data_IF_429142495432
#
_entry.id   IF_429142495432
#
_cell.length_a   1.000
_cell.length_b   1.000
_cell.length_c   1.000
_cell.angle_alpha   90.00
_cell.angle_beta   90.00
_cell.angle_gamma   90.00
#
_symmetry.space_group_name_H-M   'P 1'
#
loop_
_entity.id
_entity.type
_entity.pdbx_description
1 polymer ?
#
# COMPACT_ATOMS: atom_id res chain seq x y z
N UNK A 1 2.67 -27.59 0.88
CA UNK A 1 2.96 -25.83 0.60
C UNK A 1 2.20 -25.06 0.96
N UNK A 2 1.91 -23.74 1.97
CA UNK A 2 1.44 -23.15 2.38
C UNK A 2 1.98 -22.24 3.27
N UNK A 3 2.87 -22.01 3.08
CA UNK A 3 4.06 -20.90 3.73
C UNK A 3 4.68 -19.68 3.17
N UNK A 4 4.20 -19.64 1.63
CA UNK A 4 4.44 -18.36 1.20
C UNK A 4 3.53 -17.35 0.91
N UNK A 5 2.15 -17.65 1.55
CA UNK A 5 0.95 -16.59 1.68
C UNK A 5 1.53 -15.85 2.83
N UNK A 6 2.10 -16.44 3.97
CA UNK A 6 2.15 -15.05 5.23
C UNK A 6 3.24 -14.45 5.24
N UNK A 7 4.52 -15.02 4.70
CA UNK A 7 5.64 -13.86 4.23
C UNK A 7 5.12 -12.52 3.61
N UNK A 8 4.41 -12.90 2.23
CA UNK A 8 3.68 -11.75 1.56
C UNK A 8 2.98 -11.17 1.91
N UNK A 9 1.73 -11.59 3.15
CA UNK A 9 1.01 -10.75 3.84
C UNK A 9 1.35 -9.83 4.45
N UNK A 10 2.75 -10.24 5.48
CA UNK A 10 3.82 -9.35 5.80
C UNK A 10 4.48 -7.65 5.36
N UNK A 11 4.98 -8.61 4.14
CA UNK A 11 5.25 -7.45 3.44
C UNK A 11 4.58 -6.83 2.81
N UNK A 12 3.08 -6.95 2.58
CA UNK A 12 2.06 -6.12 2.20
C UNK A 12 1.51 -4.65 3.09
N UNK A 13 1.90 -5.51 4.20
CA UNK A 13 0.92 -4.87 5.20
C UNK A 13 1.78 -3.52 6.07
N UNK A 14 2.87 -4.34 5.91
CA UNK A 14 4.56 -3.04 6.38
C UNK A 14 4.57 -2.08 5.05
N UNK A 15 3.75 -2.19 4.10
CA UNK A 15 4.22 -1.55 3.05
C UNK A 15 3.03 -0.44 2.58
N UNK A 16 1.49 -1.03 3.00
CA UNK A 16 0.74 -0.44 3.20
C UNK A 16 0.88 0.71 4.99
N UNK A 17 1.43 0.19 6.07
CA UNK A 17 1.53 0.60 6.98
C UNK A 17 2.66 1.69 6.39
N UNK A 18 3.94 1.93 5.72
CA UNK A 18 4.65 2.74 5.21
C UNK A 18 4.07 3.68 4.21
N UNK A 19 3.37 3.81 3.97
CA UNK A 19 2.30 4.44 2.91
C UNK A 19 1.52 5.23 3.54
N UNK A 20 0.76 4.71 4.71
CA UNK A 20 -0.22 5.46 5.42
C UNK A 20 0.48 6.14 6.40
N UNK A 21 2.03 6.02 6.79
CA UNK A 21 2.77 6.90 7.59
C UNK A 21 3.26 8.02 6.96
N UNK A 22 2.79 8.93 5.56
CA UNK A 22 2.61 9.44 4.98
C UNK A 22 4.37 9.41 3.63
N UNK A 23 4.76 7.95 3.48
CA UNK A 23 5.84 7.77 2.23
C UNK A 23 4.90 7.83 1.36
N UNK A 24 5.96 8.32 -0.07
CA UNK A 24 5.04 8.46 -1.07
C UNK A 24 5.29 6.82 -1.77
N UNK A 25 4.03 6.69 -2.85
CA UNK A 25 3.76 5.50 -2.84
C UNK A 25 4.87 5.05 -4.30
N UNK A 26 5.26 6.51 -5.02
CA UNK A 26 6.39 6.17 -6.05
C UNK A 26 7.68 5.41 -5.25
N UNK A 27 8.18 6.04 -4.14
CA UNK A 27 9.28 5.34 -3.24
C UNK A 27 9.33 4.23 -3.03
N UNK A 28 8.12 3.88 -2.31
CA UNK A 28 7.64 2.42 -1.98
C UNK A 28 7.76 1.60 -3.33
N UNK A 29 7.18 1.86 -4.15
CA UNK A 29 6.91 0.80 -5.54
C UNK A 29 8.10 0.81 -6.05
N UNK A 30 9.11 1.49 -6.13
CA UNK A 30 10.86 1.43 -6.64
C UNK A 30 11.47 0.55 -5.68
N UNK A 31 11.36 0.94 -4.42
CA UNK A 31 11.94 -0.20 -2.77
C UNK A 31 11.38 -1.57 -3.03
N UNK A 32 10.12 -1.67 -3.36
CA UNK A 32 9.72 -2.85 -3.33
C UNK A 32 9.68 -3.53 -4.79
N UNK A 33 10.19 -2.98 -5.64
CA UNK A 33 9.95 -3.73 -7.35
C UNK A 33 8.47 -3.70 -7.43
N UNK A 34 7.25 -3.35 -7.09
CA UNK A 34 6.41 -3.32 -7.54
C UNK A 34 5.60 -1.86 -8.39
N UNK A 35 4.36 -2.15 -8.63
CA UNK A 35 3.70 -0.81 -9.32
C UNK A 35 2.87 -0.35 -8.35
N UNK A 36 2.60 1.00 -8.73
CA UNK A 36 2.09 2.40 -7.69
C UNK A 36 0.43 1.61 -7.31
N UNK A 37 0.10 1.18 -8.34
CA UNK A 37 -1.13 0.49 -8.33
C UNK A 37 -1.34 -0.57 -7.38
N UNK A 38 -0.39 -1.60 -7.44
CA UNK A 38 -0.24 -2.32 -6.16
C UNK A 38 -0.15 -2.19 -4.80
N UNK A 39 0.98 -1.14 -4.74
CA UNK A 39 0.75 -0.53 -3.22
C UNK A 39 -0.37 -0.33 -2.85
N UNK A 40 -1.38 0.92 -3.79
CA UNK A 40 -2.23 1.48 -3.55
C UNK A 40 -3.50 0.02 -3.17
N UNK A 41 -3.12 -1.38 -4.13
CA UNK A 41 -4.45 -2.10 -3.44
C UNK A 41 -4.01 -2.88 -2.03
N UNK A 42 -2.34 -2.70 -1.65
CA UNK A 42 -2.37 -3.39 -0.34
C UNK A 42 -2.41 -2.64 0.45
N UNK A 43 -2.85 -1.14 0.60
CA UNK A 43 -3.22 0.08 1.56
C UNK A 43 -4.69 -0.37 1.17
N UNK A 44 -5.57 -0.56 0.54
CA UNK A 44 -6.68 -0.83 0.37
C UNK A 44 -7.04 -2.22 0.95
N UNK A 45 -6.66 -3.38 0.72
CA UNK A 45 -6.74 -4.53 1.31
C UNK A 45 -6.32 -4.10 3.02
N UNK A 46 -5.44 -3.45 3.55
CA UNK A 46 -4.82 -3.34 5.25
C UNK A 46 -6.45 -2.34 5.66
N UNK A 47 -6.76 -1.41 4.81
CA UNK A 47 -7.45 -0.79 5.41
C UNK A 47 -9.26 -1.37 5.80
N UNK A 48 -9.80 -2.50 4.87
CA UNK A 48 -10.73 -3.28 4.76
C UNK A 48 -10.40 -4.48 5.75
N UNK A 49 -8.94 -5.09 5.89
CA UNK A 49 -8.77 -6.02 7.22
C UNK A 49 -8.99 -5.41 8.37
N UNK A 50 -8.10 -3.83 8.61
CA UNK A 50 -8.21 -3.31 10.15
C UNK A 50 -9.19 -2.26 10.45
N UNK A 51 -9.72 -1.91 9.11
CA UNK A 51 -10.88 -0.91 9.81
C UNK A 51 -10.57 0.23 8.87
N UNK A 52 -11.65 1.38 8.44
CA UNK A 52 -11.81 2.54 8.60
C UNK A 52 -10.94 3.98 9.26
N UNK A 53 -10.60 3.28 10.45
CA UNK A 53 -9.58 4.22 11.73
C UNK A 53 -8.48 4.22 10.89
N UNK A 54 -7.97 3.43 10.22
CA UNK A 54 -6.51 3.53 9.75
C UNK A 54 -6.18 4.41 8.60
N UNK A 55 -6.79 5.86 8.08
CA UNK A 55 -7.03 6.66 7.25
C UNK A 55 -6.45 7.94 7.90
N UNK A 56 -5.48 8.49 7.72
CA UNK A 56 -5.64 9.72 7.48
C UNK A 56 -6.19 10.31 6.10
N UNK A 57 -7.29 10.78 6.15
CA UNK A 57 -7.59 11.25 4.61
C UNK A 57 -6.51 11.68 3.92
N UNK A 58 -6.18 11.00 3.01
CA UNK A 58 -5.38 11.35 1.53
C UNK A 58 -5.86 11.14 0.20
N UNK A 59 -7.25 11.97 0.60
CA UNK A 59 -7.87 12.42 -0.60
C UNK A 59 -7.05 13.41 -1.09
N UNK A 60 -7.05 13.70 -2.96
CA UNK A 60 -6.02 14.59 -3.34
C UNK A 60 -4.53 14.10 -4.07
N UNK A 61 -3.89 13.39 -3.96
CA UNK A 61 -2.83 13.22 -4.21
C UNK A 61 -2.76 11.63 -4.96
N UNK A 62 -2.92 11.67 -6.33
CA UNK A 62 -2.49 11.23 -7.58
C UNK A 62 -3.45 11.37 -8.62
N UNK A 63 -3.97 12.18 -9.48
CA UNK A 63 -4.21 12.58 -10.45
C UNK A 63 -3.32 12.77 -11.36
N UNK A 64 -2.28 12.27 -11.94
CA UNK A 64 -1.40 13.07 -12.86
C UNK A 64 -0.68 11.39 -13.18
N UNK A 65 -1.36 10.67 -13.92
CA UNK A 65 -0.87 10.03 -15.22
C UNK A 65 -1.70 9.52 -16.56
N UNK A 66 -2.48 10.78 -16.81
CA UNK A 66 -3.43 10.51 -17.65
C UNK A 66 -3.66 11.93 -18.72
N UNK A 67 -2.22 12.30 -19.25
CA UNK A 67 -2.74 12.69 -20.47
C UNK A 67 -1.29 13.01 -21.14
#
# INVERSE_FOLDING_TARGET
MRQRNNAFKDVRNKVAQEALAGIKVGVLARKYDVSPKTIRNWVKEFQDEFGADALPTIDERINDSKR
#
